data_IF_149617747838
#
_entry.id   IF_149617747838
#
_cell.length_a   1.000
_cell.length_b   1.000
_cell.length_c   1.000
_cell.angle_alpha   90.00
_cell.angle_beta   90.00
_cell.angle_gamma   90.00
#
_symmetry.space_group_name_H-M   'P 1'
#
loop_
_entity.id
_entity.type
_entity.pdbx_description
1 polymer ?
#
# COMPACT_ATOMS: atom_id res chain seq x y z
N UNK A 1 12.74 16.43 -18.03
CA UNK A 1 11.14 17.11 -17.82
C UNK A 1 11.13 17.77 -16.68
N UNK A 2 11.19 19.22 -15.93
CA UNK A 2 10.81 19.58 -14.71
C UNK A 2 9.65 19.94 -14.60
N UNK A 3 8.62 18.62 -14.79
CA UNK A 3 7.09 18.94 -14.05
C UNK A 3 7.14 19.44 -12.35
N UNK A 4 7.84 18.83 -11.73
CA UNK A 4 7.87 19.91 -10.36
C UNK A 4 7.83 21.45 -10.19
N UNK A 5 8.55 21.64 -11.04
CA UNK A 5 8.74 23.50 -11.24
C UNK A 5 7.03 24.42 -11.78
N UNK A 6 6.47 23.46 -12.09
CA UNK A 6 5.13 23.91 -12.87
C UNK A 6 4.00 23.64 -11.57
N UNK A 7 4.70 23.07 -10.60
CA UNK A 7 3.38 22.61 -9.43
C UNK A 7 2.30 21.74 -10.19
N UNK A 8 2.59 20.84 -11.19
CA UNK A 8 1.92 19.80 -11.76
C UNK A 8 2.57 18.11 -10.80
N UNK A 9 1.36 17.44 -9.80
CA UNK A 9 1.63 16.62 -9.15
C UNK A 9 1.13 15.67 -10.07
N UNK A 10 2.09 14.56 -10.21
CA UNK A 10 1.78 12.85 -10.58
C UNK A 10 0.61 12.50 -10.01
N UNK A 11 -0.11 11.68 -10.39
CA UNK A 11 -1.25 10.65 -9.73
C UNK A 11 -0.64 9.65 -9.74
N UNK A 12 -1.00 8.76 -8.62
CA UNK A 12 -0.88 6.97 -8.46
C UNK A 12 -2.13 6.93 -9.36
N UNK A 13 -1.73 5.45 -10.25
CA UNK A 13 -2.49 5.01 -11.32
C UNK A 13 -2.71 3.08 -11.03
N UNK A 14 -3.62 3.09 -10.72
CA UNK A 14 -3.62 1.28 -11.04
C UNK A 14 -3.53 1.10 -12.25
N UNK A 15 -2.69 -0.15 -12.95
CA UNK A 15 -2.80 -0.25 -13.79
C UNK A 15 -3.09 -1.94 -13.45
N UNK A 16 -4.36 -2.44 -14.67
CA UNK A 16 -4.84 -3.71 -14.54
C UNK A 16 -4.48 -4.65 -15.94
N UNK A 17 -3.37 -5.36 -15.39
CA UNK A 17 -3.16 -6.43 -16.33
C UNK A 17 -3.64 -8.06 -16.80
N UNK A 18 -3.74 -8.50 -17.79
CA UNK A 18 -4.59 -10.22 -18.06
C UNK A 18 -3.44 -10.78 -17.23
N UNK A 19 -2.49 -10.87 -17.68
CA UNK A 19 -0.58 -11.71 -17.42
C UNK A 19 -0.07 -11.34 -16.31
N UNK A 20 0.41 -11.94 -16.01
CA UNK A 20 1.71 -11.32 -14.71
C UNK A 20 3.04 -10.90 -15.35
N UNK A 21 3.25 -10.78 -16.35
CA UNK A 21 4.78 -10.72 -17.13
C UNK A 21 4.75 -9.30 -17.52
N UNK A 22 3.08 -8.46 -17.07
CA UNK A 22 3.28 -7.13 -17.52
C UNK A 22 3.97 -6.83 -18.80
N UNK A 23 3.73 -7.08 -19.54
CA UNK A 23 4.44 -6.63 -21.06
C UNK A 23 3.64 -5.97 -22.27
N UNK A 24 2.38 -6.51 -21.78
CA UNK A 24 1.45 -5.43 -22.71
C UNK A 24 0.82 -4.71 -22.49
N UNK A 25 0.31 -3.98 -23.10
CA UNK A 25 -0.32 -2.67 -22.72
C UNK A 25 -1.80 -2.84 -21.15
N UNK A 26 -1.60 -2.02 -20.10
CA UNK A 26 -2.38 -2.43 -19.41
C UNK A 26 -4.60 -2.32 -19.97
N UNK A 27 -4.73 -3.21 -19.85
CA UNK A 27 -6.05 -3.79 -19.98
C UNK A 27 -6.85 -2.61 -19.28
N UNK A 28 -6.86 -1.72 -18.56
CA UNK A 28 -7.13 -0.62 -18.09
C UNK A 28 -6.34 0.08 -16.94
N UNK A 29 -6.42 1.59 -16.99
CA UNK A 29 -6.04 2.26 -16.35
C UNK A 29 -6.67 3.47 -14.98
N UNK A 30 -6.44 3.02 -14.15
CA UNK A 30 -7.37 4.33 -12.96
C UNK A 30 -6.66 4.44 -12.35
N UNK A 31 -6.86 6.50 -12.59
CA UNK A 31 -6.47 7.39 -11.66
C UNK A 31 -7.09 7.32 -10.62
N UNK A 32 -6.66 8.15 -9.86
CA UNK A 32 -6.59 8.34 -7.64
C UNK A 32 -7.18 9.41 -8.01
N UNK A 33 -8.05 10.06 -7.95
CA UNK A 33 -8.66 11.07 -7.10
C UNK A 33 -7.53 12.20 -6.83
N UNK A 34 -7.36 11.14 -5.17
CA UNK A 34 -6.76 12.41 -4.38
C UNK A 34 -4.97 10.72 -3.80
N UNK A 35 -3.44 11.43 -4.40
CA UNK A 35 -2.79 10.13 -3.94
C UNK A 35 -3.04 9.99 -2.32
N UNK A 36 -3.26 9.07 -1.95
CA UNK A 36 -2.92 8.27 -0.86
C UNK A 36 -1.68 9.30 0.19
N UNK A 37 -2.41 9.62 1.28
CA UNK A 37 -1.28 10.64 2.04
C UNK A 37 -0.37 9.13 2.66
N UNK A 38 -0.27 8.46 2.96
CA UNK A 38 0.18 7.33 3.55
C UNK A 38 0.06 5.90 2.99
N UNK A 39 0.72 4.98 3.06
CA UNK A 39 0.68 3.75 2.76
C UNK A 39 1.70 2.54 3.41
N UNK A 40 1.21 1.60 3.94
CA UNK A 40 1.73 0.55 4.52
C UNK A 40 2.73 -0.89 3.80
N UNK A 41 3.44 -0.95 3.57
CA UNK A 41 4.20 -2.21 3.09
C UNK A 41 4.71 -2.98 3.97
N UNK A 42 4.21 -4.44 4.11
CA UNK A 42 4.82 -5.34 4.91
C UNK A 42 5.64 -6.53 4.00
N UNK A 43 6.60 -7.18 4.57
CA UNK A 43 7.04 -8.36 4.30
C UNK A 43 7.48 -9.25 5.24
N UNK A 44 7.10 -10.42 5.01
CA UNK A 44 7.48 -11.77 6.31
C UNK A 44 8.25 -12.44 5.75
N UNK A 45 8.88 -12.92 6.88
CA UNK A 45 10.35 -14.09 6.65
C UNK A 45 9.35 -14.93 7.55
N UNK A 46 9.36 -16.22 7.16
CA UNK A 46 9.33 -17.30 7.88
C UNK A 46 10.54 -18.25 8.35
N UNK A 47 10.86 -18.90 9.77
CA UNK A 47 11.47 -19.48 10.24
C UNK A 47 10.97 -20.52 10.12
N UNK A 48 11.63 -22.10 10.82
CA UNK A 48 11.20 -23.44 11.25
C UNK A 48 11.64 -23.19 12.65
N UNK A 49 10.73 -23.32 12.94
CA UNK A 49 11.28 -24.27 14.67
C UNK A 49 11.51 -24.86 15.33
N UNK A 50 11.66 -26.03 14.12
CA UNK A 50 12.86 -27.59 14.58
C UNK A 50 13.86 -27.54 15.26
N UNK A 51 13.67 -27.79 16.51
CA UNK A 51 14.34 -27.79 17.60
C UNK A 51 14.48 -29.70 17.99
N UNK A 52 15.88 -30.16 17.59
CA UNK A 52 15.90 -31.29 17.88
C UNK A 52 15.91 -31.88 19.80
N UNK A 53 15.82 -32.82 20.28
CA UNK A 53 15.70 -33.15 21.37
C UNK A 53 17.11 -33.24 21.99
N UNK A 54 17.33 -32.28 22.78
CA UNK A 54 18.17 -32.52 23.74
C UNK A 54 19.69 -31.25 23.05
N UNK A 55 19.14 -30.31 22.00
CA UNK A 55 20.12 -29.31 21.47
C UNK A 55 19.99 -27.90 22.59
N UNK A 56 21.14 -27.17 23.08
CA UNK A 56 21.44 -26.17 24.03
C UNK A 56 20.99 -25.13 23.35
N UNK A 57 20.55 -24.92 21.98
CA UNK A 57 19.85 -23.65 21.14
C UNK A 57 19.31 -23.93 19.79
N UNK A 58 18.01 -23.35 19.89
CA UNK A 58 17.62 -23.74 18.69
C UNK A 58 18.11 -23.01 17.24
N UNK A 59 18.47 -23.50 16.52
CA UNK A 59 18.61 -23.16 15.03
C UNK A 59 17.55 -22.68 14.56
N UNK A 60 17.48 -21.68 13.87
CA UNK A 60 16.27 -21.25 13.24
C UNK A 60 17.00 -21.23 11.67
N UNK A 61 15.92 -22.51 10.95
CA UNK A 61 16.35 -22.52 9.44
C UNK A 61 15.23 -21.49 8.65
N UNK A 62 15.73 -20.87 7.97
CA UNK A 62 14.96 -19.81 6.99
C UNK A 62 13.47 -21.27 6.32
N UNK A 63 12.54 -20.70 6.74
CA UNK A 63 11.85 -21.52 5.53
C UNK A 63 11.24 -20.84 4.32
N UNK A 64 10.52 -19.69 4.31
CA UNK A 64 10.22 -18.78 3.11
C UNK A 64 9.94 -17.56 3.09
N UNK A 65 9.65 -16.48 2.26
CA UNK A 65 9.23 -15.42 2.46
C UNK A 65 7.76 -15.34 1.77
N UNK A 66 7.04 -14.45 2.84
CA UNK A 66 5.68 -14.61 1.44
C UNK A 66 5.86 -13.43 0.86
N UNK A 67 4.19 -13.32 0.14
CA UNK A 67 3.89 -12.31 -0.56
C UNK A 67 3.87 -11.05 0.08
N UNK A 68 4.67 -9.99 -0.37
CA UNK A 68 4.72 -8.41 -0.60
C UNK A 68 3.21 -8.05 -0.38
N UNK A 69 2.86 -7.62 0.66
CA UNK A 69 1.53 -6.86 1.37
C UNK A 69 1.88 -5.18 0.98
N UNK A 70 1.05 -4.47 -0.07
CA UNK A 70 0.77 -2.95 0.27
C UNK A 70 -0.37 -2.51 0.53
N UNK A 71 -0.47 -1.88 1.19
CA UNK A 71 -1.86 -1.21 2.10
C UNK A 71 -2.28 0.26 1.61
N UNK A 72 -3.24 0.72 0.66
CA UNK A 72 -3.47 1.92 0.52
C UNK A 72 -4.75 2.45 0.95
N UNK A 73 -5.31 3.62 1.84
CA UNK A 73 -6.64 4.33 1.76
C UNK A 73 -6.74 5.28 0.36
N UNK A 74 -7.97 5.07 0.11
CA UNK A 74 -8.69 6.17 -1.20
C UNK A 74 -9.55 6.76 -0.61
N UNK A 75 -9.74 8.08 -1.07
CA UNK A 75 -10.57 9.00 -0.85
C UNK A 75 -11.44 9.49 -2.19
N UNK A 76 -13.07 8.61 -2.46
CA UNK A 76 -13.23 9.54 -3.43
C UNK A 76 -14.54 10.21 -2.88
N UNK A 77 -14.63 11.55 -3.48
CA UNK A 77 -15.57 12.22 -3.37
C UNK A 77 -16.37 12.78 -4.80
N UNK A 78 -17.11 13.13 -4.44
CA UNK A 78 -17.63 14.20 -5.38
C UNK A 78 -18.32 15.69 -5.10
N UNK A 79 -18.29 15.89 -4.11
CA UNK A 79 -18.37 17.90 -3.34
C UNK A 79 -17.11 18.49 -3.23
N UNK A 80 -16.21 17.87 -3.83
CA UNK A 80 -14.68 18.62 -4.01
C UNK A 80 -14.39 19.19 -3.21
N UNK A 81 -14.51 18.69 -1.36
CA UNK A 81 -14.44 19.23 -0.46
C UNK A 81 -13.29 18.49 0.70
N UNK A 82 -12.13 18.49 0.38
CA UNK A 82 -11.33 17.64 1.13
C UNK A 82 -11.63 17.73 2.90
N UNK A 83 -11.83 16.85 3.59
CA UNK A 83 -12.39 17.27 5.27
C UNK A 83 -10.57 16.65 5.28
N UNK A 84 -9.65 17.85 6.20
CA UNK A 84 -8.51 17.29 7.00
C UNK A 84 -9.08 17.24 7.92
N UNK A 85 -8.95 15.90 8.76
CA UNK A 85 -9.06 15.34 9.94
C UNK A 85 -7.98 15.92 11.08
N UNK A 86 -7.80 17.09 11.37
CA UNK A 86 -6.56 17.67 12.19
C UNK A 86 -7.77 17.61 13.86
N UNK A 87 -7.29 16.19 14.09
CA UNK A 87 -7.27 15.82 15.85
C UNK A 87 -8.51 16.16 16.29
N UNK A 88 -9.38 16.12 15.96
CA UNK A 88 -10.93 16.54 16.54
C UNK A 88 -12.20 15.32 16.23
N UNK A 89 -12.09 14.79 17.46
CA UNK A 89 -13.32 13.99 17.76
C UNK A 89 -14.45 14.42 16.99
N UNK A 90 -15.20 13.31 15.79
CA UNK A 90 -16.06 13.98 15.01
C UNK A 90 -17.25 13.88 15.87
N UNK A 91 -17.39 13.95 17.35
CA UNK A 91 -18.71 14.01 18.13
C UNK A 91 -19.51 15.45 18.41
N UNK A 92 -18.98 16.26 16.96
CA UNK A 92 -19.60 17.89 17.50
C UNK A 92 -19.77 18.84 16.30
N UNK A 93 -20.28 18.00 15.19
CA UNK A 93 -21.32 18.50 14.71
C UNK A 93 -22.78 17.86 13.92
N UNK A 94 -23.68 17.76 14.90
CA UNK A 94 -25.38 17.49 14.84
C UNK A 94 -25.66 18.94 14.78
N UNK A 95 -26.25 19.15 13.51
CA UNK A 95 -27.42 20.69 13.65
C UNK A 95 -28.56 20.27 14.26
#
# INVERSE_FOLDING_TARGET
>A
MIQAALGIIDKMRIEVYETSDYKKTPKKTIFVQLNPEKYTRRNNVVFSEDQPIGASSGNLGFNKIEGEEVTFDFVFDSSGVVLVMVGRNPTSFMF
#
